data_IF_233954460515
#
_entry.id   IF_233954460515
#
_cell.length_a   1.000
_cell.length_b   1.000
_cell.length_c   1.000
_cell.angle_alpha   90.00
_cell.angle_beta   90.00
_cell.angle_gamma   90.00
#
_symmetry.space_group_name_H-M   'P 1'
#
loop_
_entity.id
_entity.type
_entity.pdbx_description
1 polymer ?
#
# COMPACT_ATOMS: atom_id res chain seq x y z
N UNK A 1 -2.27 15.89 0.27
CA UNK A 1 -1.53 14.62 0.98
C UNK A 1 -1.17 14.02 -0.44
N UNK A 2 0.20 13.82 -1.15
CA UNK A 2 0.84 12.50 -1.54
C UNK A 2 1.65 11.44 -1.11
N UNK A 3 0.59 10.58 -1.16
CA UNK A 3 1.23 9.23 -0.65
C UNK A 3 1.86 8.52 -2.19
N UNK A 4 3.55 8.83 -2.15
CA UNK A 4 3.99 8.10 -3.17
C UNK A 4 4.76 6.67 -2.70
N UNK A 5 4.13 5.77 -3.37
CA UNK A 5 4.17 4.51 -3.39
C UNK A 5 5.57 3.95 -4.28
N UNK A 6 6.41 3.96 -3.69
CA UNK A 6 7.33 3.11 -4.25
C UNK A 6 7.70 1.47 -4.59
N UNK A 7 6.91 0.77 -5.62
CA UNK A 7 6.86 -0.54 -5.27
C UNK A 7 8.78 -0.85 -5.57
N UNK A 8 9.15 -1.32 -4.32
CA UNK A 8 10.18 -2.40 -4.50
C UNK A 8 10.26 -3.40 -4.82
N UNK A 9 10.45 -3.69 -5.60
CA UNK A 9 10.72 -5.86 -5.72
C UNK A 9 11.87 -6.25 -5.49
N UNK A 10 11.59 -7.00 -4.40
CA UNK A 10 12.10 -7.61 -3.92
C UNK A 10 12.41 -8.98 -4.24
N UNK A 11 13.27 -10.15 -4.66
CA UNK A 11 13.41 -11.00 -4.79
C UNK A 11 14.05 -11.96 -3.87
N UNK A 12 13.03 -13.02 -2.97
CA UNK A 12 13.63 -14.05 -1.95
C UNK A 12 13.89 -15.21 -2.47
N UNK A 13 15.32 -15.38 -1.78
CA UNK A 13 16.46 -16.40 -2.42
C UNK A 13 16.28 -17.48 -1.76
N UNK A 14 15.35 -18.77 -1.98
CA UNK A 14 16.11 -20.20 -0.86
C UNK A 14 17.30 -20.51 -1.19
N UNK A 15 18.04 -20.43 0.12
CA UNK A 15 19.40 -21.19 -0.20
C UNK A 15 18.56 -22.87 -0.11
N UNK A 16 19.31 -23.38 -0.86
CA UNK A 16 19.26 -24.89 -0.93
C UNK A 16 20.31 -25.42 -0.14
N UNK A 17 21.28 -24.74 0.09
CA UNK A 17 22.38 -25.34 0.65
C UNK A 17 22.02 -25.75 2.18
N UNK A 18 21.24 -24.54 3.02
CA UNK A 18 21.40 -24.53 4.20
C UNK A 18 21.13 -25.95 5.07
N UNK A 19 19.99 -26.56 4.45
CA UNK A 19 19.80 -27.90 4.75
C UNK A 19 20.68 -29.07 4.55
N UNK A 20 21.83 -29.13 3.69
CA UNK A 20 23.01 -29.49 3.60
C UNK A 20 23.99 -29.46 4.78
N UNK A 21 24.35 -28.67 5.59
CA UNK A 21 24.73 -28.28 6.54
C UNK A 21 25.02 -29.08 7.97
N UNK A 22 24.31 -29.99 7.70
CA UNK A 22 24.73 -30.95 8.73
C UNK A 22 26.14 -31.30 9.54
N UNK A 23 26.68 -30.83 10.78
CA UNK A 23 27.92 -30.48 10.84
C UNK A 23 28.98 -31.95 10.13
N UNK A 24 28.40 -33.56 9.65
CA UNK A 24 29.25 -34.36 9.77
C UNK A 24 29.93 -35.30 8.75
N UNK A 25 29.46 -34.55 7.60
CA UNK A 25 29.63 -35.15 6.31
C UNK A 25 31.13 -34.60 5.50
N UNK A 26 31.81 -33.50 6.15
CA UNK A 26 32.70 -33.53 4.95
C UNK A 26 33.79 -34.59 5.38
N UNK A 27 33.88 -35.61 5.03
CA UNK A 27 34.81 -36.58 4.77
C UNK A 27 34.74 -37.83 3.30
N UNK A 28 33.64 -37.44 2.80
CA UNK A 28 33.70 -38.28 1.43
C UNK A 28 33.07 -37.48 0.65
N UNK A 29 33.96 -36.58 -0.18
CA UNK A 29 33.72 -36.27 -1.69
C UNK A 29 34.13 -37.64 -2.76
N UNK A 30 33.12 -37.96 -3.21
CA UNK A 30 33.28 -38.91 -4.19
C UNK A 30 32.11 -39.64 -4.31
N UNK A 31 31.89 -39.08 -5.55
CA UNK A 31 30.66 -39.53 -6.88
C UNK A 31 29.21 -40.13 -6.67
N UNK A 32 28.20 -39.71 -6.77
CA UNK A 32 26.59 -39.97 -7.21
C UNK A 32 25.72 -38.76 -6.28
N UNK A 33 25.50 -37.95 -7.36
CA UNK A 33 24.23 -37.49 -6.53
C UNK A 33 22.37 -38.70 -6.26
N UNK A 34 22.75 -38.79 -5.03
CA UNK A 34 21.19 -39.60 -4.96
C UNK A 34 20.10 -39.18 -4.90
N UNK A 35 19.43 -39.87 -5.56
CA UNK A 35 17.90 -39.53 -6.02
C UNK A 35 16.90 -38.81 -4.40
N UNK A 36 17.63 -39.36 -3.53
CA UNK A 36 16.87 -38.85 -1.78
C UNK A 36 17.55 -37.26 -1.64
N UNK A 37 18.63 -36.75 -2.65
CA UNK A 37 19.18 -34.93 -2.56
C UNK A 37 18.20 -34.28 -2.80
N UNK A 38 17.61 -35.07 -4.09
CA UNK A 38 16.81 -34.02 -4.97
C UNK A 38 15.29 -34.04 -4.35
N UNK A 39 15.16 -35.39 -3.60
CA UNK A 39 13.35 -35.37 -3.26
C UNK A 39 13.35 -35.18 -1.73
N UNK A 40 14.49 -34.54 -0.96
CA UNK A 40 14.40 -33.99 0.21
C UNK A 40 14.35 -32.30 -0.26
N UNK A 41 15.15 -31.94 -1.18
CA UNK A 41 14.93 -30.34 -1.86
C UNK A 41 13.58 -30.09 -2.09
N UNK A 42 12.72 -31.36 -2.85
CA UNK A 42 11.60 -30.70 -3.37
C UNK A 42 10.69 -30.98 -2.31
N UNK A 43 10.36 -32.01 -1.68
CA UNK A 43 9.81 -31.53 0.11
C UNK A 43 9.99 -30.08 1.02
N UNK A 44 10.97 -29.97 0.79
CA UNK A 44 11.49 -28.74 1.49
C UNK A 44 10.93 -27.69 0.45
N UNK A 45 10.86 -27.47 -0.45
CA UNK A 45 10.06 -26.23 -1.52
C UNK A 45 8.45 -26.75 -1.41
N UNK A 46 8.46 -27.89 -1.47
CA UNK A 46 6.70 -27.81 -0.89
C UNK A 46 6.06 -27.65 0.12
N UNK A 47 7.18 -27.82 1.55
CA UNK A 47 6.58 -27.40 2.56
C UNK A 47 6.80 -26.02 2.67
N UNK A 48 7.34 -24.89 2.21
CA UNK A 48 7.48 -23.86 1.91
C UNK A 48 6.85 -22.96 1.16
N UNK A 49 5.96 -24.00 0.14
CA UNK A 49 5.15 -23.39 -0.41
C UNK A 49 4.11 -23.20 0.26
N UNK A 50 3.70 -24.43 1.11
CA UNK A 50 2.62 -24.62 2.07
C UNK A 50 2.27 -23.59 3.09
N UNK A 51 3.68 -23.05 3.40
CA UNK A 51 3.44 -22.23 4.57
C UNK A 51 3.54 -20.82 3.91
N UNK A 52 4.28 -20.03 2.67
CA UNK A 52 3.63 -19.36 2.28
C UNK A 52 1.81 -18.99 2.07
N UNK A 53 1.50 -20.20 1.76
CA UNK A 53 -0.06 -20.08 1.39
C UNK A 53 -0.53 -19.94 2.79
N UNK A 54 -0.52 -20.31 3.66
CA UNK A 54 -1.41 -20.15 4.90
C UNK A 54 -0.95 -19.06 5.63
N UNK A 55 0.34 -18.46 5.60
CA UNK A 55 0.99 -17.02 5.14
C UNK A 55 -0.52 -15.44 4.67
N UNK A 56 -0.22 -16.19 3.20
CA UNK A 56 -1.35 -15.08 2.39
C UNK A 56 -2.75 -15.45 3.01
N UNK A 57 -3.63 -16.56 3.30
CA UNK A 57 -4.39 -17.02 3.83
C UNK A 57 -4.87 -16.01 5.13
N UNK A 58 -3.76 -15.69 6.36
CA UNK A 58 -3.71 -14.99 7.66
C UNK A 58 -3.91 -13.48 6.85
N UNK A 59 -3.03 -12.83 5.96
CA UNK A 59 -2.55 -11.93 5.21
C UNK A 59 -3.99 -10.90 4.93
N UNK A 60 -4.77 -11.84 3.66
CA UNK A 60 -6.29 -11.84 3.47
C UNK A 60 -7.16 -11.58 4.46
N UNK A 61 -7.36 -12.05 5.29
CA UNK A 61 -8.07 -12.01 7.04
C UNK A 61 -7.57 -11.17 7.45
N UNK A 62 -6.77 -10.01 7.97
CA UNK A 62 -5.98 -9.21 8.65
C UNK A 62 -6.59 -7.85 7.43
N UNK A 63 -6.66 -8.15 6.69
CA UNK A 63 -6.56 -7.11 5.49
C UNK A 63 -8.25 -6.79 5.22
N UNK A 64 -8.67 -7.78 4.64
CA UNK A 64 -9.99 -7.88 5.07
C UNK A 64 -10.77 -7.01 5.91
N UNK A 65 -10.49 -7.53 7.20
CA UNK A 65 -11.07 -6.59 8.48
C UNK A 65 -10.55 -5.53 8.78
N UNK A 66 -9.16 -5.04 8.43
CA UNK A 66 -8.86 -3.50 8.21
C UNK A 66 -9.87 -2.88 7.16
N UNK A 67 -9.99 -3.39 6.00
CA UNK A 67 -10.77 -2.88 4.89
C UNK A 67 -12.53 -2.61 5.30
N UNK A 68 -12.57 -3.62 6.32
CA UNK A 68 -13.93 -3.25 6.40
C UNK A 68 -14.05 -2.24 7.71
N UNK A 69 -12.75 -2.53 8.61
CA UNK A 69 -12.91 -1.13 9.66
C UNK A 69 -12.77 0.55 9.11
N UNK A 70 -12.00 0.30 8.10
CA UNK A 70 -11.60 1.91 6.75
C UNK A 70 -12.98 2.25 6.28
N UNK A 71 -13.85 1.05 6.07
CA UNK A 71 -14.56 1.69 4.77
C UNK A 71 -16.02 1.72 5.72
N UNK A 72 -16.22 1.12 7.00
CA UNK A 72 -17.36 2.05 8.33
C UNK A 72 -16.71 2.93 9.18
N UNK A 73 -15.54 3.62 9.00
CA UNK A 73 -15.04 4.59 9.32
C UNK A 73 -14.27 5.72 8.58
N UNK A 74 -14.72 5.13 7.18
CA UNK A 74 -14.56 6.26 6.34
C UNK A 74 -16.18 7.87 5.94
N UNK A 75 -15.96 8.67 5.71
CA UNK A 75 -16.58 9.64 5.39
C UNK A 75 -17.54 9.35 3.94
N UNK A 76 -16.56 9.10 2.92
CA UNK A 76 -16.60 8.44 1.70
C UNK A 76 -16.11 7.17 1.31
N UNK A 77 -16.96 5.83 1.72
CA UNK A 77 -16.21 4.79 1.03
C UNK A 77 -15.34 4.49 0.20
N UNK A 78 -16.17 5.75 -0.83
CA UNK A 78 -15.53 5.70 -2.51
C UNK A 78 -15.20 7.34 -2.60
N UNK A 79 -13.66 7.40 -2.68
CA UNK A 79 -13.92 9.25 -3.21
C UNK A 79 -14.05 8.85 -5.47
N UNK A 80 -15.06 9.06 -5.18
CA UNK A 80 -16.01 9.39 -6.72
C UNK A 80 -15.29 10.00 -7.55
N UNK A 81 -14.44 11.38 -6.38
CA UNK A 81 -13.85 12.39 -6.95
C UNK A 81 -12.99 12.13 -8.04
N UNK A 82 -12.20 11.15 -7.81
CA UNK A 82 -11.16 10.93 -8.71
C UNK A 82 -11.44 10.27 -9.79
N UNK A 83 -12.59 9.52 -10.39
CA UNK A 83 -13.78 9.15 -11.65
C UNK A 83 -14.35 10.41 -12.02
N UNK A 84 -14.93 11.79 -11.00
CA UNK A 84 -14.93 12.94 -11.65
C UNK A 84 -14.11 13.17 -12.41
N UNK A 85 -13.16 13.38 -11.85
CA UNK A 85 -12.04 14.24 -12.34
C UNK A 85 -11.11 13.27 -13.72
N UNK A 86 -10.98 12.43 -13.63
CA UNK A 86 -10.79 11.47 -14.62
C UNK A 86 -11.53 11.73 -15.90
N UNK A 87 -13.06 11.89 -15.49
CA UNK A 87 -13.94 12.26 -16.89
C UNK A 87 -13.86 13.95 -17.32
N UNK A 88 -13.42 14.62 -16.61
CA UNK A 88 -13.20 16.22 -16.38
C UNK A 88 -11.82 16.04 -17.36
N UNK A 89 -10.59 15.49 -17.53
CA UNK A 89 -9.74 15.16 -18.15
C UNK A 89 -10.06 14.93 -19.43
N UNK A 90 -11.04 13.35 -19.58
CA UNK A 90 -10.95 13.03 -21.23
C UNK A 90 -11.92 13.97 -21.78
N UNK A 91 -12.51 14.81 -20.81
CA UNK A 91 -13.74 16.05 -21.56
C UNK A 91 -12.93 17.06 -22.00
N UNK A 92 -12.26 17.32 -21.45
CA UNK A 92 -10.85 18.64 -22.03
C UNK A 92 -10.13 18.25 -22.96
N UNK A 93 -9.38 16.78 -23.30
CA UNK A 93 -8.58 16.16 -24.12
C UNK A 93 -9.46 15.92 -25.28
N UNK A 94 -10.97 15.53 -25.12
CA UNK A 94 -11.88 15.90 -26.40
C UNK A 94 -12.00 17.03 -27.00
N UNK A 95 -11.76 18.13 -25.85
CA UNK A 95 -12.43 19.33 -26.88
C UNK A 95 -11.06 20.04 -27.87
N UNK A 96 -9.88 19.66 -26.80
CA UNK A 96 -8.27 20.01 -27.92
C UNK A 96 -8.40 19.12 -29.01
N UNK A 97 -9.23 18.15 -28.84
CA UNK A 97 -9.40 17.21 -30.31
C UNK A 97 -9.68 17.71 -31.16
N UNK A 98 -11.25 17.99 -30.97
CA UNK A 98 -11.90 18.76 -31.54
C UNK A 98 -11.43 20.14 -32.13
N UNK A 99 -10.80 20.87 -31.53
CA UNK A 99 -9.75 21.98 -32.11
C UNK A 99 -8.35 21.62 -32.92
N UNK A 100 -8.54 20.39 -33.13
CA UNK A 100 -7.39 19.69 -34.45
C UNK A 100 -5.88 19.57 -33.80
N UNK A 101 -6.10 18.91 -31.78
CA UNK A 101 -5.00 17.83 -31.99
C UNK A 101 -5.27 16.72 -31.79
N UNK A 102 -4.05 16.10 -31.80
CA UNK A 102 -3.68 14.74 -32.20
C UNK A 102 -3.67 13.59 -30.76
N UNK A 103 -4.71 13.50 -29.98
CA UNK A 103 -4.37 13.37 -28.38
C UNK A 103 -5.70 12.05 -28.71
N UNK A 104 -5.33 11.26 -29.66
CA UNK A 104 -6.47 10.13 -29.65
C UNK A 104 -5.85 9.07 -28.65
N UNK A 105 -4.77 8.38 -28.88
CA UNK A 105 -4.16 8.01 -27.76
C UNK A 105 -4.39 8.07 -26.24
N UNK A 106 -3.92 8.99 -25.75
CA UNK A 106 -4.00 10.02 -24.58
C UNK A 106 -5.68 9.44 -23.73
N UNK A 107 -6.95 9.85 -25.48
CA UNK A 107 -8.38 9.39 -24.24
C UNK A 107 -8.18 8.54 -24.56
N UNK A 108 -7.91 7.60 -25.50
CA UNK A 108 -7.84 5.51 -25.36
C UNK A 108 -7.11 5.21 -23.71
N UNK A 109 -6.35 6.20 -23.30
CA UNK A 109 -5.54 5.68 -22.68
C UNK A 109 -5.83 5.99 -21.12
N UNK A 110 -6.68 7.14 -21.15
CA UNK A 110 -7.59 7.66 -19.67
C UNK A 110 -8.83 7.00 -20.08
N UNK A 111 -9.27 6.48 -20.66
CA UNK A 111 -10.55 5.86 -20.37
C UNK A 111 -10.06 4.34 -20.26
N UNK A 112 -9.31 3.59 -20.51
CA UNK A 112 -8.53 2.39 -20.17
C UNK A 112 -8.53 2.80 -18.27
N UNK A 113 -7.76 3.56 -17.89
CA UNK A 113 -7.49 4.15 -16.52
C UNK A 113 -9.14 4.02 -15.85
N UNK A 114 -9.86 4.78 -16.51
CA UNK A 114 -11.27 4.61 -15.82
C UNK A 114 -12.16 3.66 -15.60
N UNK A 115 -11.67 2.68 -17.14
CA UNK A 115 -12.44 1.28 -17.08
C UNK A 115 -11.73 0.34 -16.19
N UNK A 116 -10.47 0.34 -15.76
CA UNK A 116 -9.34 -0.43 -14.66
C UNK A 116 -9.83 0.10 -13.56
N UNK A 117 -9.85 0.90 -13.00
CA UNK A 117 -10.58 1.82 -11.96
C UNK A 117 -11.83 1.38 -11.39
N UNK A 118 -13.25 1.46 -12.40
CA UNK A 118 -13.83 0.91 -11.76
C UNK A 118 -14.25 -0.32 -11.73
N UNK A 119 -13.12 -1.67 -12.43
CA UNK A 119 -13.35 -2.76 -12.48
C UNK A 119 -12.98 -3.21 -11.10
N UNK A 120 -11.57 -2.88 -10.59
CA UNK A 120 -11.10 -2.80 -9.02
C UNK A 120 -11.80 -2.64 -8.13
N UNK A 121 -12.35 -0.85 -8.40
CA UNK A 121 -13.69 -1.12 -7.31
C UNK A 121 -14.65 -1.76 -7.23
N UNK A 122 -15.24 -2.51 -8.35
CA UNK A 122 -16.16 -3.67 -8.25
C UNK A 122 -16.09 -4.69 -7.82
N UNK A 123 -14.79 -4.81 -8.27
CA UNK A 123 -13.95 -6.42 -7.65
C UNK A 123 -13.90 -5.73 -5.82
N UNK A 124 -13.47 -5.16 -5.40
CA UNK A 124 -13.16 -5.30 -4.10
C UNK A 124 -14.40 -4.42 -3.59
N UNK A 125 -15.44 -4.14 -3.77
CA UNK A 125 -16.83 -3.92 -3.74
C UNK A 125 -17.89 -5.56 -3.07
N UNK A 126 -17.32 -6.23 -4.00
CA UNK A 126 -17.83 -7.77 -4.52
C UNK A 126 -17.02 -8.76 -3.20
N UNK A 127 -15.73 -8.40 -2.69
CA UNK A 127 -14.93 -8.92 -2.05
C UNK A 127 -15.58 -8.95 -0.27
N UNK A 128 -15.45 -7.30 -0.38
CA UNK A 128 -16.02 -6.92 0.51
C UNK A 128 -17.21 -7.63 1.37
N UNK A 129 -18.27 -7.37 -0.13
CA UNK A 129 -19.70 -7.73 0.39
C UNK A 129 -19.83 -9.40 1.07
N UNK A 130 -18.80 -9.91 -0.41
CA UNK A 130 -19.18 -11.41 -0.81
C UNK A 130 -18.39 -12.35 1.18
N UNK A 131 -17.49 -11.51 1.19
CA UNK A 131 -16.70 -11.68 2.54
C UNK A 131 -17.44 -11.79 3.95
N UNK A 132 -18.46 -10.87 3.59
CA UNK A 132 -19.37 -10.29 4.54
C UNK A 132 -20.67 -11.39 4.94
N UNK A 133 -21.15 -11.98 3.73
CA UNK A 133 -21.90 -12.83 3.16
C UNK A 133 -21.44 -14.40 4.14
N UNK A 134 -20.46 -14.70 3.50
CA UNK A 134 -20.00 -15.80 3.99
C UNK A 134 -19.84 -16.39 5.77
N UNK A 135 -19.84 -14.90 6.61
CA UNK A 135 -19.52 -14.85 7.73
C UNK A 135 -21.26 -14.84 7.99
N UNK A 136 -22.14 -14.56 7.51
CA UNK A 136 -23.80 -14.32 7.96
C UNK A 136 -24.74 -15.22 7.97
N UNK A 137 -23.47 -16.70 7.96
CA UNK A 137 -24.92 -17.69 8.28
C UNK A 137 -24.42 -17.99 9.50
N UNK A 138 -24.02 -16.96 10.50
CA UNK A 138 -23.90 -17.06 12.06
C UNK A 138 -24.41 -15.67 12.46
N UNK A 139 -25.31 -15.04 12.81
CA UNK A 139 -26.07 -13.77 13.85
C UNK A 139 -24.66 -13.04 14.10
N UNK A 140 -24.13 -12.17 13.32
CA UNK A 140 -22.98 -11.20 14.64
C UNK A 140 -23.16 -9.87 13.71
N UNK A 141 -24.21 -8.92 13.27
CA UNK A 141 -23.66 -7.89 13.10
C UNK A 141 -22.89 -6.76 13.96
N UNK A 142 -22.29 -7.14 14.77
CA UNK A 142 -21.02 -7.25 16.26
C UNK A 142 -19.48 -7.21 16.13
N UNK A 143 -19.29 -7.45 14.53
CA UNK A 143 -17.97 -8.06 14.18
C UNK A 143 -16.95 -6.95 13.67
N UNK A 144 -17.20 -5.63 13.51
CA UNK A 144 -16.46 -4.29 13.46
C UNK A 144 -15.55 -4.64 14.34
N UNK A 145 -14.19 -4.46 13.89
CA UNK A 145 -13.05 -4.41 15.32
C UNK A 145 -12.84 -3.31 15.86
N UNK A 146 -13.22 -3.30 16.76
CA UNK A 146 -12.92 -1.93 17.65
C UNK A 146 -11.32 -1.57 17.75
N UNK A 147 -10.92 -0.16 17.76
CA UNK A 147 -10.24 0.53 17.54
C UNK A 147 -9.10 -0.18 18.08
N UNK A 148 -9.20 -0.92 19.26
CA UNK A 148 -8.16 -1.81 20.19
C UNK A 148 -7.78 -2.82 19.44
N UNK A 149 -8.54 -3.39 18.76
CA UNK A 149 -7.96 -4.91 18.06
C UNK A 149 -7.73 -4.39 16.92
N UNK A 150 -7.68 -3.83 16.21
CA UNK A 150 -6.90 -2.99 14.99
C UNK A 150 -5.43 -3.30 15.49
N UNK A 151 -4.70 -2.64 16.36
CA UNK A 151 -3.49 -2.67 17.00
C UNK A 151 -3.66 -4.07 17.19
N UNK A 152 -4.03 -5.03 17.43
CA UNK A 152 -3.73 -6.33 18.01
C UNK A 152 -3.53 -7.01 16.29
N UNK A 153 -4.34 -6.52 15.55
CA UNK A 153 -4.42 -6.75 14.44
C UNK A 153 -2.88 -7.02 13.57
N UNK A 154 -2.39 -5.79 13.64
CA UNK A 154 -1.10 -5.38 13.05
C UNK A 154 -0.37 -5.73 14.09
N UNK A 155 -0.52 -5.91 15.12
CA UNK A 155 0.80 -6.50 16.03
C UNK A 155 0.83 -7.67 15.37
N UNK A 156 0.03 -8.56 14.93
CA UNK A 156 -0.64 -10.36 14.30
C UNK A 156 0.27 -10.75 13.06
N UNK A 157 -0.05 -9.28 12.11
CA UNK A 157 0.94 -8.89 10.75
C UNK A 157 2.66 -9.03 10.77
N UNK A 158 2.96 -8.22 11.72
CA UNK A 158 4.33 -7.89 12.27
C UNK A 158 4.80 -9.38 12.89
N UNK A 159 4.28 -10.31 13.70
CA UNK A 159 4.21 -11.32 14.62
C UNK A 159 4.34 -12.77 12.82
N UNK A 160 3.98 -12.46 12.03
CA UNK A 160 4.44 -13.28 10.78
C UNK A 160 5.46 -13.87 10.29
N UNK A 161 5.91 -14.81 10.29
CA UNK A 161 7.58 -15.92 10.10
C UNK A 161 8.01 -15.09 8.80
N UNK A 162 7.51 -14.84 8.02
CA UNK A 162 7.92 -14.83 6.39
C UNK A 162 7.95 -13.20 5.98
N UNK A 163 7.06 -12.88 6.36
CA UNK A 163 6.62 -11.61 5.44
C UNK A 163 6.38 -10.49 6.55
N UNK A 164 6.12 -10.41 7.59
CA UNK A 164 5.92 -9.85 8.75
C UNK A 164 7.35 -8.62 9.20
N UNK A 165 8.30 -9.48 9.41
CA UNK A 165 9.59 -8.04 9.16
C UNK A 165 9.26 -7.84 7.95
N UNK A 166 8.96 -7.73 6.90
CA UNK A 166 9.16 -6.92 5.33
C UNK A 166 8.07 -6.09 5.65
N UNK A 167 6.80 -6.40 6.22
CA UNK A 167 5.69 -5.49 6.32
C UNK A 167 6.18 -4.57 6.83
N UNK A 168 6.69 -4.91 8.42
CA UNK A 168 7.01 -3.87 9.53
C UNK A 168 7.96 -2.46 8.97
N UNK A 169 9.24 -3.18 8.22
CA UNK A 169 10.01 -2.29 7.68
C UNK A 169 9.23 -1.60 6.46
N UNK A 170 8.73 -1.96 5.94
CA UNK A 170 7.66 -1.25 4.80
C UNK A 170 6.86 -0.12 6.14
N UNK A 171 6.76 -0.15 6.78
CA UNK A 171 5.59 0.24 7.60
C UNK A 171 6.58 1.89 7.99
N UNK A 172 7.21 1.20 8.72
CA UNK A 172 8.22 2.04 9.59
C UNK A 172 9.11 2.97 8.36
N UNK A 173 9.24 2.48 7.47
CA UNK A 173 10.13 3.46 5.90
C UNK A 173 8.94 4.47 5.48
N UNK A 174 7.89 4.18 5.57
CA UNK A 174 6.46 4.89 5.23
C UNK A 174 6.48 6.26 6.39
N UNK A 175 6.50 6.29 7.68
CA UNK A 175 6.18 6.64 8.90
C UNK A 175 7.58 7.60 8.72
N UNK A 176 9.05 6.98 8.47
CA UNK A 176 9.95 7.94 8.43
C UNK A 176 9.66 9.03 7.30
N UNK A 177 9.37 8.36 6.02
CA UNK A 177 9.40 10.00 4.67
C UNK A 177 8.05 10.48 5.02
N UNK A 178 7.19 10.53 5.71
CA UNK A 178 5.59 10.77 6.23
C UNK A 178 6.49 11.73 7.00
N UNK A 179 7.30 11.74 7.90
CA UNK A 179 8.24 13.02 9.32
C UNK A 179 8.98 13.83 8.20
N UNK A 180 9.81 13.15 7.33
CA UNK A 180 11.10 14.15 6.71
C UNK A 180 9.85 15.32 6.09
N UNK A 181 8.88 14.38 5.11
CA UNK A 181 7.84 15.56 4.44
C UNK A 181 7.47 16.99 5.21
N UNK A 182 6.78 16.51 6.56
CA UNK A 182 6.54 17.13 7.40
C UNK A 182 7.47 18.27 7.95
N UNK A 183 8.55 17.78 8.26
CA UNK A 183 10.06 18.74 8.97
C UNK A 183 10.51 19.73 7.03
N UNK A 184 10.21 19.15 6.03
CA UNK A 184 10.33 20.19 5.36
C UNK A 184 9.36 20.98 4.80
N UNK A 185 8.24 20.61 5.04
CA UNK A 185 6.97 21.52 4.94
C UNK A 185 7.06 22.74 5.77
N UNK A 186 7.59 23.14 7.27
CA UNK A 186 7.91 23.59 7.96
C UNK A 186 9.23 24.42 8.09
N UNK A 187 9.56 24.98 6.95
CA UNK A 187 10.43 26.25 7.15
C UNK A 187 9.79 27.63 7.48
N UNK A 188 9.80 27.77 8.92
CA UNK A 188 10.01 29.29 8.94
C UNK A 188 10.81 30.19 8.53
N UNK A 189 10.23 30.84 7.31
CA UNK A 189 10.92 31.81 7.14
C UNK A 189 11.08 33.21 7.82
N UNK A 190 12.86 33.07 8.34
CA UNK A 190 12.68 34.05 8.86
C UNK A 190 13.20 35.30 8.04
N UNK A 191 12.76 36.12 8.05
CA UNK A 191 11.93 37.37 6.79
C UNK A 191 13.85 38.23 6.54
N UNK A 192 14.42 38.52 6.34
CA UNK A 192 15.51 39.12 6.31
C UNK A 192 14.98 40.42 6.77
N UNK A 193 15.69 40.89 7.89
CA UNK A 193 15.80 42.30 8.99
C UNK A 193 15.22 43.38 7.84
N UNK A 194 15.68 43.42 7.23
CA UNK A 194 15.84 44.29 5.80
C UNK A 194 14.55 44.59 5.04
N UNK A 195 13.77 43.83 4.49
CA UNK A 195 12.65 43.54 4.28
C UNK A 195 11.36 44.02 5.25
N UNK A 196 11.58 43.41 6.69
CA UNK A 196 10.70 44.34 7.19
C UNK A 196 10.83 45.63 7.35
N UNK A 197 11.12 46.25 7.06
CA UNK A 197 11.33 47.84 6.72
C UNK A 197 10.88 48.18 5.19
N UNK A 198 10.83 47.26 4.48
CA UNK A 198 10.03 48.19 2.92
C UNK A 198 8.57 48.99 2.88
N UNK A 199 8.44 50.25 2.10
CA UNK A 199 7.40 50.43 2.70
C UNK A 199 6.22 49.31 2.35
N UNK A 200 6.40 48.38 1.37
CA UNK A 200 5.48 47.47 0.88
C UNK A 200 5.08 46.98 2.36
N UNK A 201 5.60 46.59 3.42
CA UNK A 201 5.90 45.55 3.98
C UNK A 201 5.29 46.23 5.34
N UNK A 202 4.96 47.63 5.76
CA UNK A 202 4.89 48.67 6.09
C UNK A 202 3.27 48.87 6.28
N UNK A 203 2.70 48.72 4.64
CA UNK A 203 1.32 49.11 4.56
C UNK A 203 0.78 47.56 4.59
N UNK A 204 1.43 46.62 4.51
CA UNK A 204 0.35 45.24 4.75
C UNK A 204 0.64 44.91 6.76
N UNK A 205 1.51 45.75 7.02
CA UNK A 205 1.59 45.34 8.93
C UNK A 205 0.37 46.36 9.49
N UNK A 206 -0.18 47.58 8.77
CA UNK A 206 -1.01 48.81 9.00
C UNK A 206 -2.29 47.62 8.83
N UNK A 207 -2.96 47.31 7.64
CA UNK A 207 -3.72 45.95 7.02
C UNK A 207 -4.04 44.92 8.11
N UNK A 208 -3.31 44.52 8.54
CA UNK A 208 -3.27 43.14 9.08
C UNK A 208 -3.34 43.70 11.06
N UNK A 209 -3.13 44.84 11.71
CA UNK A 209 -3.20 45.49 13.04
C UNK A 209 -4.45 45.97 12.73
N UNK A 210 -5.16 46.77 11.83
CA UNK A 210 -6.49 47.16 12.06
C UNK A 210 -7.52 46.34 12.55
N UNK A 211 -7.48 45.19 12.13
CA UNK A 211 -8.73 44.00 12.36
C UNK A 211 -8.71 43.67 13.76
N UNK A 212 -8.10 44.32 15.07
CA UNK A 212 -8.57 44.41 16.67
C UNK A 212 -8.62 45.74 16.97
#
# INVERSE_FOLDING_TARGET
MHITYEYRKRLGYLDMNRSMRSPNLLQNRSLINPPAANESALNFVDKRISDLKLEEAAILQVCTKLSQFLQANSITPFNDDILEYLRYFIHEEKLKQNAGANNAEVIRGLESIVTQYTSEMDLFKKLVNDKAVVMTNSQNQNNLPHIDKIFDLVESLYALPINGPQIREQVDGLKFAQVETITQQEVVIQLPVCAASSPVMKQLQEVVNYEH
#
